data_IF_366820845551
#
_entry.id   IF_366820845551
#
_cell.length_a   1.000
_cell.length_b   1.000
_cell.length_c   1.000
_cell.angle_alpha   90.00
_cell.angle_beta   90.00
_cell.angle_gamma   90.00
#
_symmetry.space_group_name_H-M   'P 1'
#
loop_
_entity.id
_entity.type
_entity.pdbx_description
1 polymer ?
#
# COMPACT_ATOMS: atom_id res chain seq x y z
N UNK A 1 20.54 -33.44 14.22
CA UNK A 1 20.76 -32.33 13.12
C UNK A 1 18.61 -32.23 13.09
N UNK A 2 18.59 -31.49 12.98
CA UNK A 2 16.90 -31.17 12.64
C UNK A 2 17.28 -30.85 11.05
N UNK A 3 16.02 -31.85 10.75
CA UNK A 3 15.60 -31.84 9.15
C UNK A 3 14.52 -30.73 8.92
N UNK A 4 14.99 -29.37 8.12
CA UNK A 4 14.15 -28.53 7.93
C UNK A 4 13.51 -28.55 6.21
N UNK A 5 11.87 -28.95 6.41
CA UNK A 5 11.63 -29.24 4.82
C UNK A 5 11.99 -28.18 3.66
N UNK A 6 12.25 -28.19 2.81
CA UNK A 6 12.46 -26.84 1.63
C UNK A 6 11.21 -26.34 1.35
N UNK A 7 11.31 -25.09 1.29
CA UNK A 7 10.22 -24.18 1.25
C UNK A 7 9.26 -24.04 1.98
N UNK A 8 9.06 -24.83 3.11
CA UNK A 8 7.98 -24.23 4.34
C UNK A 8 7.65 -22.95 4.97
N UNK A 9 8.36 -22.16 4.52
CA UNK A 9 7.91 -20.92 3.83
C UNK A 9 6.92 -20.42 3.19
N UNK A 10 7.15 -21.07 1.82
CA UNK A 10 5.95 -20.61 0.93
C UNK A 10 4.42 -21.49 1.40
N UNK A 11 4.56 -22.63 2.28
CA UNK A 11 3.39 -22.92 3.18
C UNK A 11 2.94 -22.04 4.02
N UNK A 12 4.19 -21.93 5.06
CA UNK A 12 3.81 -20.81 6.16
C UNK A 12 2.88 -19.58 5.86
N UNK A 13 3.20 -18.85 4.68
CA UNK A 13 2.82 -17.80 4.02
C UNK A 13 1.47 -17.91 3.18
N UNK A 14 0.72 -18.88 3.66
CA UNK A 14 -0.94 -19.60 2.73
C UNK A 14 -1.47 -19.74 4.30
N UNK A 15 -1.04 -19.90 5.62
CA UNK A 15 -1.73 -20.51 6.37
C UNK A 15 -2.64 -19.81 7.05
N UNK A 16 -3.58 -19.94 7.49
CA UNK A 16 -5.35 -18.69 7.85
C UNK A 16 -4.64 -17.96 8.77
N UNK A 17 -3.87 -18.38 9.87
CA UNK A 17 -3.74 -17.92 11.06
C UNK A 17 -2.82 -17.00 10.81
N UNK A 18 -1.72 -16.57 9.98
CA UNK A 18 -0.61 -15.96 8.93
C UNK A 18 -1.66 -14.76 8.18
N UNK A 19 -2.87 -15.32 7.34
CA UNK A 19 -3.40 -14.68 6.43
C UNK A 19 -4.14 -13.55 7.38
N UNK A 20 -4.55 -14.43 8.34
CA UNK A 20 -5.33 -13.47 9.28
C UNK A 20 -4.63 -12.01 9.52
N UNK A 21 -3.77 -12.10 10.53
CA UNK A 21 -2.45 -11.49 10.95
C UNK A 21 -2.40 -10.71 9.50
N UNK A 22 -2.09 -10.58 8.55
CA UNK A 22 -1.63 -10.02 7.42
C UNK A 22 -2.83 -9.01 7.01
N UNK A 23 -3.85 -9.26 6.63
CA UNK A 23 -5.01 -8.90 6.33
C UNK A 23 -5.73 -7.83 7.71
N UNK A 24 -5.49 -8.33 8.73
CA UNK A 24 -5.46 -6.91 9.99
C UNK A 24 -4.65 -5.58 9.67
N UNK A 25 -2.88 -6.10 9.75
CA UNK A 25 -2.62 -5.09 9.13
C UNK A 25 -2.95 -4.39 7.72
N UNK A 26 -3.10 -4.77 6.75
CA UNK A 26 -3.38 -4.43 5.69
C UNK A 26 -4.49 -3.23 5.99
N UNK A 27 -5.46 -3.72 6.63
CA UNK A 27 -6.65 -2.96 6.94
C UNK A 27 -6.37 -1.93 7.80
N UNK A 28 -5.50 -1.75 9.00
CA UNK A 28 -4.57 -0.76 9.52
C UNK A 28 -3.87 0.23 8.65
N UNK A 29 -2.98 0.27 8.00
CA UNK A 29 -2.64 0.30 7.00
C UNK A 29 -3.28 1.28 6.01
N UNK A 30 -4.67 0.74 5.12
CA UNK A 30 -5.48 1.09 4.57
C UNK A 30 -6.51 2.45 5.39
N UNK A 31 -6.54 2.22 6.58
CA UNK A 31 -7.27 2.98 7.67
C UNK A 31 -6.29 4.23 7.49
N UNK A 32 -5.16 4.00 7.70
CA UNK A 32 -4.32 5.33 8.10
C UNK A 32 -3.96 5.68 7.07
N UNK A 33 -3.36 5.73 5.38
CA UNK A 33 -3.66 6.17 4.27
C UNK A 33 -4.76 6.99 4.02
N UNK A 34 -5.97 6.33 4.60
CA UNK A 34 -6.98 6.92 4.67
C UNK A 34 -7.84 8.32 5.51
N UNK A 35 -7.09 8.09 6.75
CA UNK A 35 -7.04 9.17 7.80
C UNK A 35 -5.85 10.36 7.06
N UNK A 36 -4.85 10.03 6.66
CA UNK A 36 -3.62 10.70 5.75
C UNK A 36 -4.56 11.31 4.78
N UNK A 37 -5.38 10.89 3.81
CA UNK A 37 -6.56 11.55 2.95
C UNK A 37 -7.21 12.19 3.03
N UNK A 38 -7.85 12.36 4.59
CA UNK A 38 -9.23 12.76 4.74
C UNK A 38 -9.30 14.31 4.61
N UNK A 39 -8.51 15.19 5.27
CA UNK A 39 -8.20 16.15 5.25
C UNK A 39 -8.34 17.05 3.62
N UNK A 40 -7.59 16.19 2.77
CA UNK A 40 -7.94 16.37 1.23
C UNK A 40 -9.60 16.43 0.41
N UNK A 41 -10.41 17.28 1.13
CA UNK A 41 -11.98 16.99 0.74
C UNK A 41 -12.35 16.53 -0.70
N UNK A 42 -11.21 17.45 -1.82
CA UNK A 42 -11.57 17.32 -3.27
C UNK A 42 -11.07 15.85 -3.83
N UNK A 43 -10.58 14.79 -3.04
CA UNK A 43 -9.77 13.84 -3.63
C UNK A 43 -10.47 12.67 -2.61
N UNK A 44 -11.89 12.94 -2.50
CA UNK A 44 -12.92 11.68 -2.54
C UNK A 44 -12.68 10.34 -2.99
N UNK A 45 -13.26 10.39 -4.20
CA UNK A 45 -12.76 9.34 -5.10
C UNK A 45 -11.31 8.83 -4.95
N UNK A 46 -10.36 9.19 -4.40
CA UNK A 46 -9.05 8.64 -4.28
C UNK A 46 -9.05 8.13 -2.88
N UNK A 47 -9.80 8.57 -1.44
CA UNK A 47 -9.68 7.87 -0.25
C UNK A 47 -10.78 6.79 -0.67
N UNK A 48 -11.73 6.71 -0.98
CA UNK A 48 -13.18 5.62 -1.35
C UNK A 48 -12.08 4.31 -2.19
N UNK A 49 -10.93 4.78 -3.20
CA UNK A 49 -10.16 3.98 -3.71
C UNK A 49 -9.07 3.24 -3.15
N UNK A 50 -9.00 3.85 -1.68
CA UNK A 50 -8.11 2.69 -1.26
C UNK A 50 -8.71 1.25 -0.36
N UNK A 51 -8.43 0.56 -0.76
CA UNK A 51 -9.07 -0.89 -0.34
C UNK A 51 -7.73 -1.89 -0.58
N UNK A 52 -8.48 -2.75 0.47
CA UNK A 52 -7.79 -3.91 0.62
C UNK A 52 -7.88 -5.22 0.18
N UNK A 53 -7.07 -5.78 -1.19
CA UNK A 53 -7.05 -6.95 -2.02
C UNK A 53 -6.47 -8.17 -1.20
N UNK A 54 -6.88 -9.40 -1.58
CA UNK A 54 -6.76 -10.45 -0.99
C UNK A 54 -5.96 -11.13 -2.07
N UNK A 55 -4.27 -11.86 -2.22
CA UNK A 55 -3.91 -11.86 -2.95
C UNK A 55 -3.73 -14.07 -2.26
N UNK A 56 -2.91 -14.58 -3.46
CA UNK A 56 -2.78 -15.74 -2.68
C UNK A 56 -1.91 -16.27 -1.72
N UNK A 57 -1.09 -15.32 -1.30
CA UNK A 57 -0.27 -15.49 -0.19
C UNK A 57 -0.34 -14.41 0.41
N UNK A 58 -1.05 -13.25 0.97
CA UNK A 58 -0.65 -12.10 1.57
C UNK A 58 -2.37 -11.08 1.40
N UNK A 59 -1.83 -10.03 1.27
CA UNK A 59 -3.23 -8.60 1.03
C UNK A 59 -2.62 -7.32 0.38
N UNK A 60 -2.45 -6.78 -0.15
CA UNK A 60 -1.96 -5.74 -0.65
C UNK A 60 -3.30 -4.85 -0.33
N UNK A 61 -2.44 -3.51 -0.29
CA UNK A 61 -3.66 -1.76 0.01
C UNK A 61 -3.53 -1.24 -1.25
N UNK A 62 -4.57 -1.34 -2.45
CA UNK A 62 -4.20 -0.74 -3.75
C UNK A 62 -5.50 0.30 -3.63
N UNK A 63 -5.12 1.21 -4.34
CA UNK A 63 -5.30 2.65 -4.79
C UNK A 63 -5.95 2.24 -6.02
N UNK A 64 -7.31 2.66 -6.00
CA UNK A 64 -8.30 2.30 -6.92
C UNK A 64 -8.69 3.57 -8.55
N UNK A 65 -8.39 4.81 -7.75
CA UNK A 65 -8.63 5.98 -8.46
C UNK A 65 -7.26 5.86 -9.48
N UNK A 66 -7.85 6.10 -10.78
CA UNK A 66 -6.95 6.48 -12.10
C UNK A 66 -6.32 7.66 -12.10
N UNK A 67 -6.40 8.46 -10.94
CA UNK A 67 -4.88 9.73 -10.72
C UNK A 67 -4.56 9.76 -9.67
N UNK A 68 -4.58 8.34 -8.66
CA UNK A 68 -3.99 8.07 -7.44
C UNK A 68 -2.31 7.92 -7.42
N UNK A 69 -1.46 8.18 -8.83
CA UNK A 69 -0.24 8.55 -8.33
C UNK A 69 -0.44 9.99 -8.48
N UNK A 70 -1.15 10.71 -9.60
CA UNK A 70 -0.89 12.31 -9.45
C UNK A 70 -1.35 12.89 -8.14
N UNK A 71 -2.40 12.24 -7.57
CA UNK A 71 -2.71 13.14 -6.02
C UNK A 71 -1.97 12.67 -5.19
N UNK A 72 -1.04 11.27 -4.89
CA UNK A 72 0.07 10.98 -3.67
C UNK A 72 1.21 11.66 -4.21
N UNK A 73 1.99 11.73 -5.09
CA UNK A 73 2.99 12.10 -5.61
C UNK A 73 3.13 12.98 -6.61
N UNK A 74 1.97 14.04 -6.73
CA UNK A 74 2.17 15.14 -7.53
C UNK A 74 2.41 14.79 -9.15
N UNK A 75 2.53 16.22 -9.68
CA UNK A 75 1.99 16.10 -11.06
C UNK A 75 2.68 17.26 -11.81
N UNK A 76 3.22 17.45 -12.94
CA UNK A 76 2.57 18.36 -14.15
C UNK A 76 1.80 19.02 -14.10
N UNK A 77 1.25 19.65 -14.26
CA UNK A 77 0.30 20.63 -15.20
C UNK A 77 -0.02 20.75 -16.77
N UNK A 78 -0.45 20.66 -17.71
CA UNK A 78 -0.34 20.69 -18.98
C UNK A 78 0.75 22.04 -19.66
N UNK A 79 0.63 23.24 -18.43
CA UNK A 79 1.61 24.43 -18.73
C UNK A 79 3.08 24.33 -17.96
N UNK A 80 3.10 23.13 -17.36
CA UNK A 80 4.91 23.00 -16.86
C UNK A 80 4.66 23.36 -15.74
N UNK A 81 3.66 23.35 -15.00
CA UNK A 81 3.60 24.14 -13.38
C UNK A 81 3.85 22.40 -12.28
N UNK A 82 4.54 22.39 -11.40
CA UNK A 82 4.85 21.28 -10.60
C UNK A 82 3.27 21.32 -9.40
N UNK A 83 2.59 20.48 -9.51
CA UNK A 83 1.72 20.50 -8.04
C UNK A 83 1.81 19.23 -7.46
N UNK A 84 2.18 19.48 -6.16
CA UNK A 84 2.93 19.02 -5.13
C UNK A 84 1.47 17.98 -4.18
N UNK A 85 1.94 16.70 -4.33
CA UNK A 85 1.12 15.45 -3.89
C UNK A 85 1.03 15.56 -2.46
N UNK A 86 -0.10 14.60 -2.24
CA UNK A 86 -0.61 14.65 -0.81
C UNK A 86 0.40 13.67 0.06
N UNK A 87 1.24 12.56 -0.50
CA UNK A 87 2.45 11.77 -0.09
C UNK A 87 1.99 10.90 1.37
N UNK A 88 0.25 10.44 1.17
CA UNK A 88 -0.56 9.97 2.16
C UNK A 88 0.15 8.01 1.98
N UNK A 89 0.82 8.12 1.31
CA UNK A 89 1.23 6.15 1.60
C UNK A 89 2.57 6.64 2.25
N UNK A 90 3.30 7.82 2.31
CA UNK A 90 4.44 7.95 2.68
C UNK A 90 4.79 8.39 3.66
N UNK A 91 3.92 8.91 4.50
CA UNK A 91 3.67 9.02 5.56
C UNK A 91 3.21 7.97 6.70
N UNK A 92 2.65 6.65 6.13
CA UNK A 92 2.31 5.01 6.69
C UNK A 92 2.96 4.06 6.36
N UNK A 93 3.56 4.11 5.38
CA UNK A 93 4.84 2.81 5.31
C UNK A 93 5.97 2.98 5.38
N UNK A 94 6.42 4.86 5.72
CA UNK A 94 7.84 5.23 5.47
C UNK A 94 8.70 5.16 3.77
N UNK A 95 8.80 5.88 3.84
CA UNK A 95 9.74 5.64 2.19
C UNK A 95 10.35 4.31 2.47
N UNK A 96 10.07 3.20 1.83
CA UNK A 96 10.49 1.98 2.24
C UNK A 96 11.85 1.91 2.03
N UNK A 97 12.68 1.09 3.26
CA UNK A 97 13.61 0.50 3.28
C UNK A 97 13.87 -0.70 2.47
N UNK A 98 12.65 -0.84 1.22
CA UNK A 98 12.94 -2.12 0.46
C UNK A 98 14.53 -1.81 0.06
N UNK A 99 14.57 -3.33 -0.37
CA UNK A 99 15.77 -3.59 -1.14
C UNK A 99 15.96 -2.45 -2.53
N UNK A 100 17.13 -1.30 -2.21
CA UNK A 100 17.59 -0.85 -3.49
C UNK A 100 18.10 -1.96 -4.59
N UNK A 101 17.26 -1.85 -5.46
CA UNK A 101 17.75 -2.66 -6.72
C UNK A 101 18.56 -1.71 -6.84
N UNK A 102 20.27 -2.56 -6.85
CA UNK A 102 21.39 -1.16 -7.52
C UNK A 102 20.79 -2.27 -9.03
N UNK A 103 21.06 -0.96 -9.98
CA UNK A 103 20.56 -1.04 -11.68
C UNK A 103 22.42 -0.50 -11.12
#
# INVERSE_FOLDING_TARGET
MAYVKPNIHKTVAGMPGVMQVLKAHATVVAGEIKAAAAPHRKTGAFERGIKVRRHRKGYSVNLEDRNSASINYGHFTKAGEWVEGIHAIEHVVGAGSGPRSRR
#
